data_IF_192131086655
#
_entry.id   IF_192131086655
#
_cell.length_a   1.000
_cell.length_b   1.000
_cell.length_c   1.000
_cell.angle_alpha   90.00
_cell.angle_beta   90.00
_cell.angle_gamma   90.00
#
_symmetry.space_group_name_H-M   'P 1'
#
loop_
_entity.id
_entity.type
_entity.pdbx_description
1 polymer ?
#
# COMPACT_ATOMS: atom_id res chain seq x y z
N UNK A 1 29.79 13.43 -15.12
CA UNK A 1 27.93 13.50 -15.11
C UNK A 1 27.44 13.47 -13.83
N UNK A 2 26.99 14.18 -13.01
CA UNK A 2 26.84 13.58 -11.64
C UNK A 2 25.47 13.02 -11.95
N UNK A 3 25.47 11.82 -11.31
CA UNK A 3 24.12 11.14 -10.95
C UNK A 3 23.25 11.86 -9.82
N UNK A 4 22.33 12.66 -10.65
CA UNK A 4 21.50 13.44 -9.39
C UNK A 4 20.24 12.09 -9.57
N UNK A 5 20.74 10.75 -8.26
CA UNK A 5 19.72 9.73 -7.82
C UNK A 5 18.56 11.02 -7.46
N UNK A 6 17.71 11.28 -8.11
CA UNK A 6 16.24 12.03 -7.19
C UNK A 6 15.79 11.47 -6.16
N UNK A 7 16.19 11.63 -4.82
CA UNK A 7 15.35 10.55 -3.85
C UNK A 7 13.84 10.38 -3.71
N UNK A 8 13.08 9.58 -4.60
CA UNK A 8 11.84 9.14 -4.21
C UNK A 8 11.15 9.21 -3.13
N UNK A 9 10.35 10.21 -2.83
CA UNK A 9 9.31 9.93 -1.90
C UNK A 9 8.08 9.00 -1.80
N UNK A 10 8.37 8.60 -1.04
CA UNK A 10 6.58 7.55 -0.83
C UNK A 10 6.10 8.18 0.51
N UNK A 11 4.89 8.65 0.09
CA UNK A 11 3.70 9.24 1.21
C UNK A 11 3.14 8.24 1.85
N UNK A 12 2.96 8.69 2.82
CA UNK A 12 2.62 7.15 4.25
C UNK A 12 1.11 8.05 4.76
N UNK A 13 -0.11 7.51 4.42
CA UNK A 13 -1.30 7.68 5.31
C UNK A 13 -1.43 6.27 6.61
N UNK A 14 -1.08 6.54 7.62
CA UNK A 14 -1.48 5.69 8.43
C UNK A 14 -2.46 5.85 9.65
N UNK A 15 -3.21 4.47 10.06
CA UNK A 15 -4.24 5.02 11.16
C UNK A 15 -5.36 3.93 11.31
N UNK A 16 -6.01 4.08 12.52
CA UNK A 16 -6.56 2.73 12.84
C UNK A 16 -7.54 2.56 12.04
N UNK A 17 -8.43 1.49 12.10
CA UNK A 17 -9.62 1.21 11.28
C UNK A 17 -10.50 2.00 11.70
N UNK A 18 -10.76 2.22 10.31
CA UNK A 18 -12.78 3.32 10.38
C UNK A 18 -12.07 4.89 10.94
N UNK A 19 -10.68 5.26 10.37
CA UNK A 19 -10.36 6.75 10.67
C UNK A 19 -10.40 7.94 9.48
N UNK A 20 -11.21 6.91 8.44
CA UNK A 20 -11.39 8.09 7.25
C UNK A 20 -10.66 8.35 6.10
N UNK A 21 -9.64 7.20 6.54
CA UNK A 21 -8.41 7.39 5.77
C UNK A 21 -8.73 7.07 3.51
N UNK A 22 -9.89 5.62 3.79
CA UNK A 22 -10.21 5.83 2.37
C UNK A 22 -10.32 6.87 1.91
N UNK A 23 -11.68 7.30 2.61
CA UNK A 23 -12.40 8.70 2.20
C UNK A 23 -11.70 9.81 1.83
N UNK A 24 -10.30 10.46 2.52
CA UNK A 24 -9.35 11.42 2.08
C UNK A 24 -8.93 10.69 0.68
N UNK A 25 -8.33 9.71 0.50
CA UNK A 25 -7.27 9.37 -0.54
C UNK A 25 -8.53 9.36 -1.95
N UNK A 26 -9.49 8.42 -1.45
CA UNK A 26 -10.20 9.32 -3.07
C UNK A 26 -10.49 10.31 -3.59
N UNK A 27 -10.25 11.72 -2.89
CA UNK A 27 -10.20 12.89 -3.22
C UNK A 27 -9.39 13.12 -3.91
N UNK A 28 -8.54 12.56 -3.95
CA UNK A 28 -7.05 13.19 -4.72
C UNK A 28 -7.21 12.86 -6.19
N UNK A 29 -5.99 13.43 -6.58
CA UNK A 29 -6.11 13.40 -8.37
C UNK A 29 -5.79 11.83 -8.57
N UNK A 30 -6.60 11.34 -9.27
CA UNK A 30 -6.15 9.96 -9.73
C UNK A 30 -4.99 9.45 -10.98
N UNK A 31 -5.08 10.62 -11.73
CA UNK A 31 -3.78 10.94 -12.37
C UNK A 31 -2.51 10.96 -11.41
N UNK A 32 -2.44 11.88 -10.86
CA UNK A 32 -1.66 11.94 -9.57
C UNK A 32 -0.80 10.57 -8.67
N UNK A 33 -1.58 10.56 -8.13
CA UNK A 33 -1.97 9.57 -6.63
C UNK A 33 -2.12 7.88 -7.00
N UNK A 34 -1.31 7.09 -6.46
CA UNK A 34 -1.63 5.52 -6.58
C UNK A 34 -1.55 5.15 -4.99
N UNK A 35 -3.02 4.67 -4.61
CA UNK A 35 -2.64 4.02 -3.39
C UNK A 35 -2.43 2.58 -3.12
N UNK A 36 -0.98 2.25 -2.21
CA UNK A 36 -0.37 0.82 -1.87
C UNK A 36 -1.47 0.51 -0.58
N UNK A 37 -1.77 -0.77 -0.53
CA UNK A 37 -2.51 -1.06 0.29
C UNK A 37 -1.55 -1.45 1.60
N UNK A 38 -1.58 -1.25 2.76
CA UNK A 38 -0.98 -1.96 4.01
C UNK A 38 -1.73 -2.47 5.47
N UNK A 39 -2.74 -3.07 4.63
CA UNK A 39 -3.83 -3.82 5.19
C UNK A 39 -3.39 -5.71 5.28
N UNK A 40 -3.44 -6.11 6.37
CA UNK A 40 -3.09 -7.62 6.20
C UNK A 40 -4.67 -8.47 6.34
N UNK A 41 -5.41 -7.67 6.29
CA UNK A 41 -7.05 -7.88 5.62
C UNK A 41 -7.25 -7.74 4.30
N UNK A 42 -7.04 -6.90 4.23
CA UNK A 42 -7.89 -5.92 2.57
C UNK A 42 -6.94 -6.41 1.17
N UNK A 43 -6.08 -7.75 2.09
CA UNK A 43 -5.47 -8.65 0.61
C UNK A 43 -5.91 -9.81 0.06
N UNK A 44 -7.21 -10.09 0.68
CA UNK A 44 -8.31 -11.43 0.53
C UNK A 44 -9.78 -11.20 -0.22
N UNK A 45 -10.01 -11.71 -0.90
CA UNK A 45 -10.61 -11.23 -2.09
C UNK A 45 -12.47 -11.33 -1.63
N UNK A 46 -12.65 -12.18 -0.41
CA UNK A 46 -13.87 -12.28 0.10
C UNK A 46 -13.98 -11.71 1.76
N UNK A 47 -13.12 -10.82 2.24
CA UNK A 47 -12.88 -9.96 2.99
C UNK A 47 -13.29 -8.79 2.75
N UNK A 48 -14.76 -8.70 2.64
CA UNK A 48 -15.05 -7.18 2.18
C UNK A 48 -15.66 -6.29 3.29
N UNK A 49 -16.64 -6.58 4.44
CA UNK A 49 -16.89 -5.86 5.27
C UNK A 49 -15.99 -6.00 6.38
N UNK A 50 -15.79 -7.09 6.69
CA UNK A 50 -14.54 -7.26 7.95
C UNK A 50 -12.96 -6.85 8.31
N UNK A 51 -12.97 -6.54 6.72
CA UNK A 51 -11.76 -5.52 6.62
C UNK A 51 -11.68 -4.03 6.28
N UNK A 52 -12.74 -3.80 6.38
CA UNK A 52 -13.36 -2.47 5.95
C UNK A 52 -13.02 -2.19 4.17
N UNK A 53 -12.99 -3.29 3.37
CA UNK A 53 -11.87 -3.47 2.21
C UNK A 53 -12.82 -2.39 1.30
N UNK A 54 -11.76 -1.45 0.45
CA UNK A 54 -12.48 -0.11 0.02
C UNK A 54 -13.27 -0.48 -1.20
N UNK A 55 -14.60 0.16 -0.75
CA UNK A 55 -15.92 -0.57 -2.20
C UNK A 55 -15.01 -0.74 -3.72
N UNK A 56 -15.81 -0.64 -4.91
CA UNK A 56 -15.61 -0.96 -6.18
C UNK A 56 -15.72 0.43 -6.38
N UNK A 57 -16.27 1.55 -5.79
CA UNK A 57 -16.42 2.46 -6.64
C UNK A 57 -15.39 3.66 -5.67
N UNK A 58 -14.97 3.50 -4.27
CA UNK A 58 -13.65 3.67 -4.12
C UNK A 58 -12.60 3.22 -5.42
N UNK A 59 -12.09 2.36 -5.37
CA UNK A 59 -11.48 1.47 -5.95
C UNK A 59 -11.11 2.34 -7.65
N UNK A 60 -12.49 2.43 -8.06
CA UNK A 60 -12.53 3.34 -9.09
C UNK A 60 -12.77 5.08 -9.37
N UNK A 61 -12.49 5.19 -7.87
CA UNK A 61 -11.92 6.62 -7.71
C UNK A 61 -10.92 6.78 -8.02
N UNK A 62 -9.65 6.30 -7.37
CA UNK A 62 -8.39 6.15 -7.86
C UNK A 62 -7.88 4.28 -7.57
N UNK A 63 -6.55 3.98 -8.43
CA UNK A 63 -6.35 2.86 -8.47
C UNK A 63 -5.21 2.70 -7.04
N UNK A 64 -6.14 1.05 -6.49
CA UNK A 64 -5.87 0.70 -4.80
C UNK A 64 -5.00 -0.78 -5.35
N UNK A 65 -3.81 -0.82 -4.97
CA UNK A 65 -2.80 -2.03 -5.30
C UNK A 65 -3.12 -2.66 -4.50
N UNK A 66 -2.58 -4.01 -3.81
CA UNK A 66 -2.62 -4.93 -3.35
C UNK A 66 -3.79 -5.05 -2.22
N UNK A 67 -5.17 -5.02 -2.88
CA UNK A 67 -6.42 -5.55 -2.40
C UNK A 67 -6.98 -6.34 -2.88
N UNK A 68 -7.93 -7.17 -2.29
CA UNK A 68 -8.28 -8.19 -2.99
C UNK A 68 -7.68 -9.47 -3.35
N UNK A 69 -6.36 -9.47 -3.81
CA UNK A 69 -5.90 -10.40 -4.83
C UNK A 69 -5.47 -11.93 -4.46
N UNK A 70 -5.76 -12.28 -3.58
CA UNK A 70 -5.29 -13.40 -2.56
C UNK A 70 -6.78 -14.10 -2.04
N UNK A 71 -6.93 -15.38 -2.20
CA UNK A 71 -8.43 -16.03 -1.90
C UNK A 71 -7.87 -16.84 -0.34
N UNK A 72 -8.75 -16.71 0.44
CA UNK A 72 -8.89 -16.77 1.81
C UNK A 72 -7.98 -17.99 2.77
N UNK A 73 -7.92 -19.02 1.53
CA UNK A 73 -7.23 -20.46 1.58
C UNK A 73 -5.71 -19.85 1.51
N UNK A 74 -4.95 -19.27 0.71
CA UNK A 74 -3.55 -18.94 0.69
C UNK A 74 -3.48 -17.79 1.88
N UNK A 75 -2.17 -18.07 2.45
CA UNK A 75 -1.10 -17.27 3.46
C UNK A 75 -0.17 -16.05 2.81
N UNK A 76 -0.09 -14.95 3.62
CA UNK A 76 0.60 -14.35 2.43
C UNK A 76 1.07 -13.49 4.16
N UNK A 77 2.62 -13.82 4.16
CA UNK A 77 3.81 -12.96 5.43
C UNK A 77 4.03 -11.88 5.04
N UNK A 78 4.69 -10.98 5.84
CA UNK A 78 5.04 -10.15 5.42
C UNK A 78 6.37 -9.48 4.79
N UNK A 79 7.77 -10.61 4.36
CA UNK A 79 8.12 -10.97 3.79
C UNK A 79 7.69 -11.03 2.30
N UNK A 80 6.76 -11.56 1.87
CA UNK A 80 5.92 -11.83 0.48
C UNK A 80 5.32 -10.37 -0.08
N UNK A 81 4.94 -9.90 1.31
CA UNK A 81 4.32 -8.35 1.24
C UNK A 81 5.33 -7.37 0.85
N UNK A 82 6.31 -7.33 1.42
CA UNK A 82 7.17 -6.35 1.56
C UNK A 82 7.61 -6.11 0.04
N UNK A 83 8.07 -7.39 -0.84
CA UNK A 83 8.48 -7.47 -1.83
C UNK A 83 7.03 -7.03 -3.03
N UNK A 84 6.21 -7.58 -2.83
CA UNK A 84 5.02 -7.03 -3.86
C UNK A 84 5.25 -5.56 -3.76
N UNK A 85 5.01 -5.19 -2.56
CA UNK A 85 4.57 -3.61 -2.13
C UNK A 85 6.42 -2.57 -2.85
N UNK A 86 7.08 -3.31 -2.72
CA UNK A 86 8.17 -2.44 -3.18
C UNK A 86 8.32 -2.23 -5.09
N UNK A 87 7.64 -3.32 -5.30
CA UNK A 87 7.65 -3.48 -6.53
C UNK A 87 6.75 -2.86 -7.76
N UNK A 88 5.68 -2.62 -6.79
CA UNK A 88 4.26 -1.06 -6.75
C UNK A 88 4.69 -0.10 -6.83
N UNK A 89 5.32 0.07 -5.75
CA UNK A 89 5.72 1.27 -5.59
C UNK A 89 7.22 1.73 -6.87
N UNK A 90 7.53 1.12 -6.96
CA UNK A 90 8.80 1.11 -8.44
C UNK A 90 7.51 1.58 -9.36
N UNK A 91 6.86 0.38 -9.98
CA UNK A 91 5.86 0.50 -11.19
C UNK A 91 5.42 2.07 -11.23
N UNK A 92 4.57 2.49 -10.20
CA UNK A 92 3.82 3.42 -10.02
C UNK A 92 4.99 4.77 -10.14
N UNK A 93 6.22 4.96 -9.43
CA UNK A 93 7.01 6.01 -9.79
C UNK A 93 7.61 5.92 -11.36
N UNK A 94 7.59 4.51 -11.78
CA UNK A 94 8.33 4.53 -13.23
C UNK A 94 7.31 5.12 -14.49
N UNK A 95 6.14 5.22 -14.10
CA UNK A 95 5.03 5.58 -14.47
C UNK A 95 4.84 7.04 -14.55
N UNK A 96 5.85 8.04 -14.09
CA UNK A 96 5.78 9.10 -13.11
C UNK A 96 4.25 9.45 -12.01
N UNK A 97 4.47 8.79 -11.49
CA UNK A 97 2.91 9.00 -10.24
C UNK A 97 3.63 8.92 -8.53
N UNK A 98 2.64 9.35 -7.89
CA UNK A 98 3.27 9.53 -6.68
C UNK A 98 2.25 8.27 -5.80
N UNK A 99 2.96 6.98 -5.42
CA UNK A 99 2.80 6.23 -4.52
C UNK A 99 2.25 6.78 -3.24
N UNK A 100 1.27 6.09 -2.62
CA UNK A 100 0.64 6.55 -1.05
C UNK A 100 0.37 5.31 -0.64
N UNK A 101 0.95 4.52 0.57
CA UNK A 101 0.84 3.75 1.53
C UNK A 101 0.04 4.03 2.52
N UNK A 102 -1.18 3.04 2.51
CA UNK A 102 -2.55 3.40 3.03
C UNK A 102 -2.76 2.21 4.11
N UNK A 103 -3.10 2.60 5.55
CA UNK A 103 -3.47 1.68 6.12
C UNK A 103 -3.54 1.47 7.38
N UNK A 104 -3.67 0.43 8.46
CA UNK A 104 -3.23 -0.07 10.06
C UNK A 104 -2.77 -0.87 10.16
N UNK A 105 -1.75 -1.64 9.53
CA UNK A 105 -1.11 -2.46 9.95
C UNK A 105 0.52 -1.87 10.40
N UNK A 106 0.96 -1.80 11.37
CA UNK A 106 1.83 -0.98 11.68
C UNK A 106 3.23 -1.90 11.54
N UNK A 107 3.00 -3.47 11.96
CA UNK A 107 3.80 -4.25 11.35
C UNK A 107 4.68 -4.21 9.84
N UNK A 108 3.68 -4.47 9.16
CA UNK A 108 3.81 -4.13 7.24
C UNK A 108 4.63 -2.78 7.21
N UNK A 109 4.01 -1.60 7.73
CA UNK A 109 4.54 -0.53 7.72
C UNK A 109 5.71 -0.24 8.07
N UNK A 110 6.36 -0.89 9.43
CA UNK A 110 7.32 -0.59 9.69
C UNK A 110 8.35 -1.64 9.00
N UNK A 111 8.26 -2.64 8.74
CA UNK A 111 8.96 -3.76 7.79
C UNK A 111 9.62 -3.21 6.77
N UNK A 112 8.30 -2.59 5.76
CA UNK A 112 8.83 -1.88 4.68
C UNK A 112 9.35 -0.65 4.85
N UNK A 113 9.57 -0.23 5.92
CA UNK A 113 9.96 1.30 6.15
C UNK A 113 12.02 0.73 6.73
N UNK A 114 12.01 -0.24 7.73
CA UNK A 114 13.23 0.09 8.21
C UNK A 114 13.66 -1.82 7.95
N UNK A 115 13.05 -3.05 7.39
CA UNK A 115 13.13 -4.12 7.51
C UNK A 115 12.88 -4.77 8.52
N UNK A 116 13.06 -6.06 8.47
CA UNK A 116 12.26 -6.87 9.85
C UNK A 116 13.73 -7.16 10.58
N UNK A 117 14.67 -7.26 10.61
CA UNK A 117 15.64 -7.12 11.30
C UNK A 117 16.89 -6.21 11.58
N UNK A 118 17.54 -5.37 12.57
CA UNK A 118 19.05 -4.71 12.25
C UNK A 118 20.13 -5.73 12.29
N UNK A 119 20.90 -6.15 10.98
CA UNK A 119 21.45 -7.36 11.42
C UNK A 119 22.98 -6.19 12.11
N UNK A 120 23.68 -6.00 12.90
CA UNK A 120 24.75 -6.16 13.43
C UNK A 120 25.58 -6.68 12.87
N UNK A 121 26.57 -6.37 11.68
CA UNK A 121 27.83 -6.70 11.10
C UNK A 121 28.94 -6.19 11.97
#
# INVERSE_FOLDING_TARGET
MSDVVSEQTVLALMGPTGSGKTDLVVRLDPRRYEVVSCDSRQVYQELDIGAATPTAKEQAAIPHHLVQFLTPDRKIDVGLYIKMARAVIADIFERGRQPIIVGGTGFYYRALKTGLFEVQV
#
